data_IF_563664457052
#
_entry.id   IF_563664457052
#
_cell.length_a   1.000
_cell.length_b   1.000
_cell.length_c   1.000
_cell.angle_alpha   90.00
_cell.angle_beta   90.00
_cell.angle_gamma   90.00
#
_symmetry.space_group_name_H-M   'P 1'
#
loop_
_entity.id
_entity.type
_entity.pdbx_description
1 polymer ?
#
# COMPACT_ATOMS: atom_id res chain seq x y z
N UNK A 1 -46.11 -72.30 -52.52
CA UNK A 1 -45.64 -71.01 -52.18
C UNK A 1 -45.28 -70.60 -50.73
N UNK A 2 -44.63 -71.46 -49.98
CA UNK A 2 -44.81 -71.02 -48.81
C UNK A 2 -42.83 -70.82 -48.19
N UNK A 3 -42.28 -71.17 -49.37
CA UNK A 3 -40.96 -70.65 -49.37
C UNK A 3 -40.27 -68.76 -49.26
N UNK A 4 -40.95 -68.03 -49.49
CA UNK A 4 -40.79 -66.74 -49.48
C UNK A 4 -41.00 -65.91 -48.43
N UNK A 5 -41.97 -66.74 -47.52
CA UNK A 5 -42.12 -65.64 -46.26
C UNK A 5 -41.10 -66.28 -45.05
N UNK A 6 -40.38 -66.94 -45.01
CA UNK A 6 -39.25 -67.48 -44.20
C UNK A 6 -38.47 -66.89 -44.52
N UNK A 7 -38.23 -66.43 -45.67
CA UNK A 7 -36.75 -65.98 -46.02
C UNK A 7 -36.48 -64.14 -45.33
N UNK A 8 -37.69 -63.64 -45.56
CA UNK A 8 -38.26 -62.40 -45.72
C UNK A 8 -38.48 -61.95 -43.45
N UNK A 9 -38.53 -62.86 -42.85
CA UNK A 9 -38.27 -63.04 -41.22
C UNK A 9 -37.10 -63.33 -41.19
N UNK A 10 -36.20 -63.89 -41.55
CA UNK A 10 -34.81 -64.30 -41.31
C UNK A 10 -34.42 -63.33 -41.29
N UNK A 11 -34.28 -62.23 -42.48
CA UNK A 11 -33.92 -60.95 -42.72
C UNK A 11 -34.07 -59.59 -41.96
N UNK A 12 -35.38 -59.91 -41.41
CA UNK A 12 -35.72 -58.49 -40.52
C UNK A 12 -35.28 -59.14 -39.19
N UNK A 13 -35.27 -60.18 -38.67
CA UNK A 13 -34.48 -60.35 -37.22
C UNK A 13 -32.66 -60.29 -37.74
N UNK A 14 -32.35 -60.35 -38.46
CA UNK A 14 -31.20 -60.13 -38.61
C UNK A 14 -30.74 -59.22 -38.19
N UNK A 15 -31.58 -58.15 -39.17
CA UNK A 15 -31.52 -56.54 -38.98
C UNK A 15 -31.79 -55.89 -37.40
N UNK A 16 -32.53 -56.74 -36.71
CA UNK A 16 -32.79 -56.33 -35.57
C UNK A 16 -31.72 -56.68 -34.37
N UNK A 17 -30.86 -58.07 -34.81
CA UNK A 17 -30.20 -58.35 -33.85
C UNK A 17 -28.42 -57.64 -34.00
N UNK A 18 -28.20 -57.30 -35.11
CA UNK A 18 -27.46 -56.20 -35.79
C UNK A 18 -27.68 -55.72 -35.06
N UNK A 19 -28.79 -54.45 -35.25
CA UNK A 19 -29.16 -53.00 -34.24
C UNK A 19 -29.05 -53.19 -32.87
N UNK A 20 -29.66 -54.71 -32.26
CA UNK A 20 -29.28 -54.75 -31.00
C UNK A 20 -27.61 -54.61 -30.27
N UNK A 21 -27.18 -55.35 -31.45
CA UNK A 21 -25.65 -55.55 -31.15
C UNK A 21 -24.40 -54.29 -30.91
N UNK A 22 -25.09 -53.27 -31.68
CA UNK A 22 -24.56 -51.89 -32.14
C UNK A 22 -25.04 -51.47 -30.84
N UNK A 23 -26.38 -51.36 -30.56
CA UNK A 23 -26.66 -50.42 -29.29
C UNK A 23 -25.81 -50.97 -27.68
N UNK A 24 -25.53 -52.64 -28.07
CA UNK A 24 -24.44 -52.75 -26.42
C UNK A 24 -23.64 -52.24 -26.96
N UNK A 25 -22.51 -52.32 -27.75
CA UNK A 25 -21.09 -51.67 -27.99
C UNK A 25 -21.06 -50.29 -27.67
N UNK A 26 -21.89 -49.73 -28.24
CA UNK A 26 -22.22 -48.36 -28.10
C UNK A 26 -22.28 -47.86 -26.23
N UNK A 27 -23.27 -48.70 -25.80
CA UNK A 27 -23.38 -48.54 -24.27
C UNK A 27 -22.26 -49.11 -23.60
N UNK A 28 -21.40 -49.88 -23.92
CA UNK A 28 -20.15 -50.60 -23.29
C UNK A 28 -19.26 -49.68 -23.62
N UNK A 29 -18.83 -48.83 -25.00
CA UNK A 29 -18.02 -48.16 -24.68
C UNK A 29 -18.18 -46.53 -23.87
N UNK A 30 -19.64 -46.33 -23.91
CA UNK A 30 -20.02 -45.09 -23.25
C UNK A 30 -19.38 -45.51 -21.16
N UNK A 31 -19.95 -46.84 -21.40
CA UNK A 31 -19.69 -47.26 -19.79
C UNK A 31 -18.20 -47.11 -19.38
N UNK A 32 -17.02 -47.26 -20.46
CA UNK A 32 -16.06 -46.91 -20.38
C UNK A 32 -15.57 -45.62 -20.06
N UNK A 33 -15.94 -45.08 -20.86
CA UNK A 33 -15.59 -43.61 -20.62
C UNK A 33 -16.35 -42.88 -19.42
N UNK A 34 -17.28 -43.31 -18.95
CA UNK A 34 -17.52 -42.73 -17.76
C UNK A 34 -16.82 -43.20 -16.62
N UNK A 35 -16.16 -44.63 -16.29
CA UNK A 35 -15.52 -44.66 -15.68
C UNK A 35 -13.91 -44.29 -15.68
N UNK A 36 -13.71 -44.16 -16.90
CA UNK A 36 -12.25 -43.50 -17.13
C UNK A 36 -12.32 -41.75 -16.25
N UNK A 37 -13.22 -41.17 -16.48
CA UNK A 37 -13.53 -39.86 -16.48
C UNK A 37 -13.71 -39.93 -15.10
N UNK A 38 -14.48 -40.70 -14.08
CA UNK A 38 -14.65 -40.87 -12.75
C UNK A 38 -13.25 -40.89 -12.11
N UNK A 39 -12.22 -42.09 -12.51
CA UNK A 39 -11.25 -42.56 -12.36
C UNK A 39 -10.24 -41.34 -12.18
N UNK A 40 -10.43 -40.12 -13.20
CA UNK A 40 -9.35 -39.44 -13.75
C UNK A 40 -10.09 -38.12 -12.36
N UNK A 41 -11.03 -37.94 -12.54
CA UNK A 41 -11.19 -37.10 -11.31
C UNK A 41 -11.24 -37.06 -9.35
N UNK A 42 -11.00 -38.84 -9.21
CA UNK A 42 -10.94 -39.40 -8.12
C UNK A 42 -9.14 -38.87 -8.14
N UNK A 43 -8.82 -39.00 -9.08
CA UNK A 43 -6.83 -38.72 -8.99
C UNK A 43 -6.50 -37.63 -8.89
N UNK A 44 -7.16 -36.60 -9.45
CA UNK A 44 -7.54 -35.37 -9.14
C UNK A 44 -7.36 -34.68 -7.77
N UNK A 45 -8.63 -35.49 -7.06
CA UNK A 45 -9.05 -35.04 -6.02
C UNK A 45 -8.40 -35.26 -4.67
N UNK A 46 -7.52 -37.04 -5.00
CA UNK A 46 -6.19 -37.42 -4.36
C UNK A 46 -4.97 -36.73 -4.47
N UNK A 47 -4.80 -36.34 -5.48
CA UNK A 47 -3.82 -35.36 -5.65
C UNK A 47 -3.77 -34.04 -4.85
N UNK A 48 -5.24 -33.27 -4.88
CA UNK A 48 -4.99 -32.11 -4.13
C UNK A 48 -5.56 -32.26 -3.05
N UNK A 49 -5.84 -33.33 -2.02
CA UNK A 49 -6.01 -33.92 -0.72
C UNK A 49 -4.51 -34.84 -0.36
N UNK A 50 -3.65 -35.00 -1.30
CA UNK A 50 -2.20 -35.62 -0.69
C UNK A 50 -1.31 -34.26 -0.46
N UNK A 51 -1.46 -34.53 0.81
CA UNK A 51 -1.17 -33.75 1.81
C UNK A 51 -2.06 -33.29 3.64
N UNK A 52 -3.18 -33.03 2.91
CA UNK A 52 -4.05 -32.36 3.74
C UNK A 52 -5.15 -33.70 4.39
N UNK A 53 -4.28 -34.10 5.17
CA UNK A 53 -4.91 -35.13 6.26
C UNK A 53 -6.09 -33.28 7.15
N UNK A 54 -7.50 -33.49 7.10
CA UNK A 54 -8.00 -32.76 7.64
C UNK A 54 -7.85 -32.31 9.04
N UNK A 55 -6.89 -33.33 9.88
CA UNK A 55 -5.97 -32.22 11.25
C UNK A 55 -4.92 -31.39 10.29
N UNK A 56 -4.18 -31.38 9.46
CA UNK A 56 -3.41 -31.06 8.83
C UNK A 56 -3.85 -29.19 8.37
N UNK A 57 -5.03 -29.26 7.83
CA UNK A 57 -5.73 -28.38 7.41
C UNK A 57 -6.62 -27.34 8.97
N UNK A 58 -6.89 -28.06 9.86
CA UNK A 58 -7.53 -27.34 10.85
C UNK A 58 -5.99 -26.53 11.77
N UNK A 59 -5.06 -27.17 11.76
CA UNK A 59 -3.76 -26.47 12.01
C UNK A 59 -3.45 -25.42 10.92
N UNK A 60 -3.75 -25.65 9.92
CA UNK A 60 -3.07 -24.19 9.52
C UNK A 60 -4.27 -23.02 9.52
N UNK A 61 -5.40 -23.73 9.45
CA UNK A 61 -6.62 -22.31 9.36
C UNK A 61 -6.39 -21.66 10.90
N UNK A 62 -6.09 -22.82 12.26
CA UNK A 62 -5.92 -21.86 13.03
C UNK A 62 -4.42 -21.29 12.88
N UNK A 63 -3.23 -21.57 12.62
CA UNK A 63 -2.34 -20.96 12.44
C UNK A 63 -2.61 -19.42 11.85
N UNK A 64 -2.94 -19.78 10.93
CA UNK A 64 -3.32 -18.37 9.81
C UNK A 64 -4.10 -17.58 10.71
N UNK A 65 -5.27 -17.59 11.42
CA UNK A 65 -6.31 -17.33 12.24
C UNK A 65 -5.59 -16.57 12.99
N UNK A 66 -4.35 -17.12 13.98
CA UNK A 66 -3.73 -16.53 15.02
C UNK A 66 -3.10 -15.65 14.41
N UNK A 67 -2.38 -15.48 13.55
CA UNK A 67 -0.99 -14.30 12.74
C UNK A 67 -1.97 -13.64 12.26
N UNK A 68 -3.18 -13.88 11.95
CA UNK A 68 -4.15 -12.33 11.33
C UNK A 68 -4.26 -11.96 12.87
N UNK A 69 -4.88 -12.37 13.83
CA UNK A 69 -5.18 -11.56 14.95
C UNK A 69 -3.76 -10.80 15.62
N UNK A 70 -2.93 -11.94 15.27
CA UNK A 70 -1.34 -10.93 16.00
C UNK A 70 -1.28 -9.44 14.80
N UNK A 71 -1.69 -9.77 13.81
CA UNK A 71 -1.53 -8.71 12.46
C UNK A 71 -2.32 -7.99 12.98
N UNK A 72 -4.11 -7.83 13.08
CA UNK A 72 -4.64 -6.63 13.90
C UNK A 72 -4.14 -6.23 15.04
N UNK A 73 -3.65 -6.54 16.04
CA UNK A 73 -3.31 -6.24 17.04
C UNK A 73 -1.70 -5.33 16.69
N UNK A 74 -1.08 -5.52 16.11
CA UNK A 74 0.21 -4.94 15.61
C UNK A 74 -0.10 -3.22 14.68
N UNK A 75 -1.40 -3.83 13.86
CA UNK A 75 -1.69 -2.53 13.54
C UNK A 75 -2.45 -2.06 14.05
N UNK A 76 -3.27 -2.21 15.04
CA UNK A 76 -3.49 -0.72 15.56
C UNK A 76 -2.77 -0.37 17.03
N UNK A 77 -1.72 -0.82 17.07
CA UNK A 77 -0.30 -0.81 18.28
C UNK A 77 0.38 0.19 17.62
N UNK A 78 0.24 0.15 16.13
CA UNK A 78 1.04 0.83 14.90
C UNK A 78 0.45 1.84 14.39
N UNK A 79 -0.49 2.12 14.58
CA UNK A 79 -1.97 3.21 14.12
C UNK A 79 -1.56 4.46 15.45
N UNK A 80 -1.89 3.77 16.77
CA UNK A 80 -1.62 4.83 17.73
C UNK A 80 -0.80 5.18 18.16
N UNK A 81 0.98 4.61 18.27
CA UNK A 81 2.13 4.81 17.69
C UNK A 81 2.06 6.42 17.19
N UNK A 82 1.73 5.87 15.33
CA UNK A 82 1.93 6.75 14.26
C UNK A 82 0.80 8.20 14.99
N UNK A 83 0.08 8.07 15.30
CA UNK A 83 -0.95 9.45 16.18
C UNK A 83 0.12 10.04 17.18
N UNK A 84 0.38 9.81 17.84
CA UNK A 84 1.00 10.16 19.07
C UNK A 84 2.69 11.01 18.79
N UNK A 85 3.33 10.17 17.37
CA UNK A 85 4.61 10.65 16.67
C UNK A 85 3.36 12.17 15.98
N UNK A 86 2.99 11.89 15.21
CA UNK A 86 1.91 13.01 14.65
C UNK A 86 1.90 14.06 15.80
N UNK A 87 1.30 13.83 16.79
CA UNK A 87 0.39 14.91 18.25
C UNK A 87 2.20 15.89 18.15
N UNK A 88 3.33 14.86 18.76
CA UNK A 88 4.41 15.58 19.17
C UNK A 88 5.19 16.16 18.31
N UNK A 89 5.36 15.67 16.89
CA UNK A 89 5.58 16.68 15.85
C UNK A 89 5.14 17.62 15.48
N UNK A 90 3.74 18.13 15.93
CA UNK A 90 3.08 19.38 15.93
C UNK A 90 4.19 20.25 16.86
N UNK A 91 4.76 20.45 17.65
CA UNK A 91 5.93 20.81 18.36
C UNK A 91 7.10 21.11 18.05
N UNK A 92 7.46 20.25 17.14
CA UNK A 92 8.61 20.40 16.60
C UNK A 92 9.08 21.30 15.66
N UNK A 93 10.32 21.92 15.55
CA UNK A 93 10.59 22.42 14.57
C UNK A 93 10.85 21.74 13.35
N UNK A 94 10.14 22.00 11.89
CA UNK A 94 10.12 21.22 10.69
C UNK A 94 10.10 22.31 9.34
N UNK A 95 10.19 23.63 9.84
CA UNK A 95 10.56 24.60 8.60
C UNK A 95 11.52 25.46 9.16
N UNK A 96 12.37 25.58 7.73
CA UNK A 96 13.64 26.51 8.30
C UNK A 96 14.30 26.99 7.52
N UNK A 97 14.58 28.42 7.26
CA UNK A 97 14.84 29.29 6.25
C UNK A 97 16.34 29.86 6.88
N UNK A 98 17.32 29.92 5.93
CA UNK A 98 18.38 30.53 6.04
C UNK A 98 18.75 31.59 5.63
N UNK A 99 19.27 33.04 5.74
CA UNK A 99 19.09 33.66 4.95
C UNK A 99 20.76 34.36 5.47
N UNK A 100 22.02 34.44 4.28
CA UNK A 100 23.39 34.96 4.91
C UNK A 100 23.64 35.90 3.95
N UNK A 101 23.88 37.37 4.66
CA UNK A 101 24.63 38.30 4.37
C UNK A 101 24.99 39.09 5.08
N UNK A 102 25.84 40.31 4.37
CA UNK A 102 27.10 41.14 4.80
C UNK A 102 25.80 42.36 5.58
N UNK A 103 26.02 42.53 6.95
CA UNK A 103 25.97 43.43 8.15
C UNK A 103 26.67 44.72 7.76
N UNK A 104 27.77 44.61 7.66
CA UNK A 104 28.36 45.65 7.42
C UNK A 104 29.93 46.02 6.35
N UNK A 105 29.71 45.56 5.23
CA UNK A 105 30.17 45.37 3.81
C UNK A 105 31.96 45.99 4.00
N UNK A 106 32.57 45.29 5.21
CA UNK A 106 33.57 45.78 5.72
C UNK A 106 34.65 43.70 5.66
N UNK A 107 33.99 43.08 5.72
CA UNK A 107 34.62 42.20 6.27
C UNK A 107 34.53 40.44 5.13
N UNK A 108 34.75 41.17 3.63
CA UNK A 108 34.68 40.51 2.63
C UNK A 108 34.35 39.02 2.16
N UNK A 109 33.05 39.01 2.90
CA UNK A 109 31.70 38.18 2.74
C UNK A 109 31.14 38.09 3.76
N UNK A 110 29.84 37.09 3.50
CA UNK A 110 28.30 37.11 4.15
C UNK A 110 28.60 36.04 5.49
N UNK A 111 29.27 36.88 6.67
CA UNK A 111 29.43 35.94 7.50
C UNK A 111 28.44 36.25 8.73
N UNK A 112 27.21 37.29 8.44
CA UNK A 112 26.15 37.76 9.02
C UNK A 112 25.07 36.36 8.42
N UNK A 113 24.10 36.49 9.64
CA UNK A 113 23.34 35.43 9.26
C UNK A 113 21.68 35.53 9.85
N UNK A 114 20.74 35.14 9.37
CA UNK A 114 19.17 35.45 9.89
C UNK A 114 19.04 33.77 9.70
N UNK A 115 18.27 32.78 10.62
CA UNK A 115 17.82 31.64 10.78
C UNK A 115 16.27 31.71 11.45
N UNK A 116 15.56 31.28 10.53
CA UNK A 116 14.54 31.23 10.93
C UNK A 116 13.99 29.53 11.39
N UNK A 117 13.50 29.15 12.46
CA UNK A 117 12.98 27.57 12.65
C UNK A 117 11.41 28.11 12.75
N UNK A 118 10.91 27.61 12.30
CA UNK A 118 8.83 27.36 12.73
C UNK A 118 8.75 25.77 12.77
N UNK A 119 7.52 25.19 13.97
CA UNK A 119 6.76 24.23 13.69
C UNK A 119 5.78 24.30 12.68
N UNK A 120 5.14 23.00 13.08
CA UNK A 120 4.05 23.18 11.65
C UNK A 120 2.75 24.24 12.03
N UNK A 121 2.40 25.05 12.70
CA UNK A 121 1.88 25.96 13.14
C UNK A 121 2.29 27.35 12.77
N UNK A 122 3.14 27.52 11.94
CA UNK A 122 4.35 28.54 12.11
C UNK A 122 4.41 29.04 12.92
N UNK A 123 4.59 28.39 14.56
CA UNK A 123 5.11 29.65 15.67
C UNK A 123 6.41 28.81 15.37
N UNK A 124 7.30 29.44 16.44
CA UNK A 124 8.73 29.36 16.65
C UNK A 124 9.99 30.82 16.62
N UNK A 125 10.96 30.82 15.78
CA UNK A 125 11.93 31.96 16.17
C UNK A 125 12.62 32.26 15.09
N UNK A 126 13.06 33.39 15.36
CA UNK A 126 13.83 33.91 13.98
C UNK A 126 15.32 34.16 14.67
N UNK A 127 16.34 33.82 14.85
CA UNK A 127 17.76 34.35 15.44
C UNK A 127 18.23 35.05 14.41
N UNK A 128 19.30 35.96 14.95
CA UNK A 128 19.68 37.06 13.87
C UNK A 128 21.57 37.43 14.41
N UNK A 129 22.54 36.82 13.19
CA UNK A 129 23.59 36.95 13.79
C UNK A 129 24.21 37.70 13.28
N UNK A 130 24.75 39.08 13.59
CA UNK A 130 25.46 39.73 13.23
C UNK A 130 27.10 40.14 13.10
N UNK A 131 27.78 39.94 12.66
CA UNK A 131 29.19 39.68 12.52
C UNK A 131 30.20 40.76 12.48
N UNK A 132 31.10 41.41 12.82
CA UNK A 132 31.72 42.64 12.66
C UNK A 132 32.87 42.51 13.16
N UNK A 133 34.51 43.73 12.87
CA UNK A 133 35.35 43.23 13.33
C UNK A 133 35.21 43.61 14.78
N UNK A 134 34.59 44.31 15.54
CA UNK A 134 34.60 44.97 16.51
C UNK A 134 34.19 43.38 18.05
N UNK A 135 32.81 42.64 17.13
CA UNK A 135 32.73 41.31 17.80
C UNK A 135 31.25 41.00 16.86
N UNK A 136 30.34 40.11 17.44
CA UNK A 136 29.68 39.13 17.06
C UNK A 136 27.77 39.46 17.98
N UNK A 137 26.73 39.62 17.34
CA UNK A 137 25.76 40.31 18.03
C UNK A 137 25.05 39.21 17.46
N UNK A 138 23.84 39.24 18.70
CA UNK A 138 22.94 38.11 18.16
C UNK A 138 22.15 38.23 19.34
N UNK A 139 20.58 38.44 18.47
CA UNK A 139 19.44 38.29 19.20
C UNK A 139 18.12 37.68 18.47
N UNK A 140 17.47 37.39 18.85
CA UNK A 140 15.99 36.35 19.14
C UNK A 140 14.99 37.32 19.05
N UNK A 141 13.63 36.84 17.94
CA UNK A 141 12.64 37.11 18.30
C UNK A 141 11.48 36.06 18.01
N UNK A 142 10.54 36.23 18.23
CA UNK A 142 9.65 35.36 18.20
C UNK A 142 8.55 35.75 17.35
N UNK A 143 8.07 34.42 16.56
CA UNK A 143 7.12 34.08 15.45
C UNK A 143 6.09 33.66 15.85
N UNK A 144 4.75 33.77 16.18
CA UNK A 144 3.68 33.27 16.28
C UNK A 144 2.60 33.53 14.87
N UNK A 145 2.48 31.73 14.67
CA UNK A 145 1.59 31.80 13.15
C UNK A 145 1.87 32.73 12.22
N UNK A 146 3.29 32.58 12.09
CA UNK A 146 4.33 33.41 10.61
C UNK A 146 4.51 34.77 10.86
N UNK A 147 3.89 35.31 12.05
CA UNK A 147 3.98 37.05 12.02
C UNK A 147 4.83 37.17 13.08
N UNK A 148 5.79 38.23 13.60
CA UNK A 148 6.09 38.85 14.53
C UNK A 148 5.68 40.10 15.33
N UNK A 149 5.45 40.16 16.92
CA UNK A 149 5.25 41.03 17.28
C UNK A 149 6.17 42.37 17.18
N UNK A 150 7.14 42.15 16.84
CA UNK A 150 8.18 43.23 16.75
C UNK A 150 8.42 43.54 15.10
N UNK A 151 8.94 44.65 14.72
CA UNK A 151 9.02 44.88 13.59
C UNK A 151 10.79 43.70 13.05
N UNK A 152 10.46 43.31 12.07
CA UNK A 152 11.43 42.34 11.34
C UNK A 152 12.28 43.17 10.56
N UNK A 153 13.65 43.11 10.54
CA UNK A 153 14.64 43.23 9.34
C UNK A 153 14.69 42.38 8.52
N UNK A 154 14.66 43.73 7.34
CA UNK A 154 14.59 42.88 5.72
C UNK A 154 15.38 41.59 5.54
N UNK A 155 16.21 41.26 6.63
CA UNK A 155 16.96 40.02 6.06
C UNK A 155 16.28 38.60 6.76
N UNK A 156 15.75 39.39 8.25
CA UNK A 156 15.05 38.35 8.89
C UNK A 156 13.63 37.87 8.07
N UNK A 157 13.01 39.02 7.03
CA UNK A 157 11.93 38.70 6.39
C UNK A 157 12.44 37.82 5.53
N UNK A 158 13.57 37.80 4.87
CA UNK A 158 13.80 36.54 3.96
C UNK A 158 13.90 35.24 4.32
N UNK A 159 14.56 35.31 5.73
CA UNK A 159 14.64 33.67 6.28
C UNK A 159 13.25 33.58 7.05
N UNK A 160 12.18 33.85 7.31
CA UNK A 160 10.83 33.67 7.35
C UNK A 160 10.16 33.37 6.50
N UNK A 161 10.35 33.86 5.12
CA UNK A 161 10.19 33.83 3.89
C UNK A 161 10.25 32.59 3.39
N UNK A 162 11.27 32.24 3.36
CA UNK A 162 12.37 30.54 3.42
C UNK A 162 11.54 29.74 3.73
N UNK A 163 11.51 29.65 5.24
CA UNK A 163 10.75 28.81 5.94
C UNK A 163 8.91 28.48 5.89
N UNK A 164 8.58 29.69 5.39
CA UNK A 164 6.92 29.29 5.06
C UNK A 164 7.02 29.16 3.87
N UNK A 165 7.66 29.36 2.83
CA UNK A 165 7.89 28.74 1.12
C UNK A 165 7.65 27.42 1.03
N UNK A 166 8.96 26.85 2.30
CA UNK A 166 9.18 25.53 2.47
C UNK A 166 7.91 24.52 2.64
N UNK A 167 6.99 25.30 3.49
CA UNK A 167 5.40 24.82 3.50
C UNK A 167 4.76 23.87 2.02
N UNK A 168 4.71 24.84 0.83
CA UNK A 168 4.16 24.65 -0.29
C UNK A 168 4.50 23.36 -0.88
N UNK A 169 5.73 23.15 -0.86
CA UNK A 169 6.62 21.76 -0.90
C UNK A 169 5.61 21.11 -0.32
N UNK A 170 5.53 20.88 1.01
CA UNK A 170 4.89 19.82 1.68
C UNK A 170 3.55 19.67 1.92
N UNK A 171 2.93 21.17 1.34
CA UNK A 171 1.17 20.74 1.17
C UNK A 171 1.08 19.87 -0.44
N UNK A 172 1.70 20.28 -1.31
CA UNK A 172 1.78 19.33 -2.21
C UNK A 172 2.05 17.79 -2.33
N UNK A 173 3.46 17.45 -1.81
CA UNK A 173 3.77 15.93 -1.40
C UNK A 173 2.64 15.23 -0.56
N UNK A 174 1.91 16.29 0.53
CA UNK A 174 0.72 15.96 1.52
C UNK A 174 -0.06 15.12 0.65
N UNK A 175 -0.72 16.16 -0.21
CA UNK A 175 -1.86 15.94 -1.70
C UNK A 175 -1.63 14.34 -2.36
N UNK A 176 -0.39 14.59 -2.75
CA UNK A 176 0.06 13.50 -3.74
C UNK A 176 -0.13 11.39 -2.79
N UNK A 177 0.41 12.22 -1.40
CA UNK A 177 0.31 10.96 -0.45
C UNK A 177 -0.78 10.30 0.00
N UNK A 178 -2.12 11.41 -0.26
CA UNK A 178 -3.37 11.17 0.31
C UNK A 178 -4.15 10.55 -0.82
N UNK A 179 -3.87 11.04 -2.12
CA UNK A 179 -3.92 10.37 -3.48
C UNK A 179 -3.52 9.06 -3.07
N UNK A 180 -2.58 8.54 -3.10
CA UNK A 180 -2.15 7.54 -3.20
C UNK A 180 -2.76 6.67 -2.41
N UNK A 181 -2.48 7.03 -1.05
CA UNK A 181 -3.14 5.93 0.21
C UNK A 181 -4.65 6.06 0.31
N UNK A 182 -5.28 6.77 -1.28
CA UNK A 182 -6.77 6.55 -1.26
C UNK A 182 -7.43 5.60 -2.27
N UNK A 183 -5.74 5.61 -2.92
CA UNK A 183 -6.05 4.25 -4.20
C UNK A 183 -5.66 2.90 -3.96
N UNK A 184 -5.06 2.88 -2.67
CA UNK A 184 -4.88 1.51 -2.12
C UNK A 184 -5.80 0.99 -1.41
N UNK A 185 -6.84 1.43 -1.22
CA UNK A 185 -8.20 1.03 -0.80
C UNK A 185 -9.37 0.93 -1.21
N UNK A 186 -9.01 1.17 -2.65
CA UNK A 186 -10.48 0.51 -3.75
C UNK A 186 -9.52 -0.66 -4.60
#
# INVERSE_FOLDING_TARGET
STQGVSSAASDVYKRQVIGLLVITIAAIVLAIVAICKACAMTKKYEMMMEGSDGKSMEKMVRKYTDDIINLQKTSEDNTEAIKDIYEKMQFTFQKVGVNKYDAFHEMGGKLSFALCMLDKKDNGYVVNVMHSNDGCFAYIKEIVNGKSYIELGKEEEKAVKQALVGRMGDEELSKEINDLMQKDKM
#
